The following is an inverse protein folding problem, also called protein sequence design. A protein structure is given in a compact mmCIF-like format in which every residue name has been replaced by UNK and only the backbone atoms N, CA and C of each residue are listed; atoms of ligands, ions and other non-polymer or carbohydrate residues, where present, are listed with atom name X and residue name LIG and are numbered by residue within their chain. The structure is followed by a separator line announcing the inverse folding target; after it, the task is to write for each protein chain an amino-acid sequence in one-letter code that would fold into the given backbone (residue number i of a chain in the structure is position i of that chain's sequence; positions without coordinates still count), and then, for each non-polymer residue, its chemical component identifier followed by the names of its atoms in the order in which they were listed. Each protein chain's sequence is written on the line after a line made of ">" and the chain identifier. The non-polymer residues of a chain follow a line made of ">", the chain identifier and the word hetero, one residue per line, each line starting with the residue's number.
data_IF_809668419919
#
_entry.id   IF_809668419919
#
_cell.length_a   1.000
_cell.length_b   1.000
_cell.length_c   1.000
_cell.angle_alpha   90.00
_cell.angle_beta   90.00
_cell.angle_gamma   90.00
#
_symmetry.space_group_name_H-M   'P 1'
#
loop_
_entity.id
_entity.type
_entity.pdbx_description
1 polymer ?
#
# COMPACT_ATOMS: atom_id res chain seq x y z
N UNK A 1 -4.58 11.80 0.60
CA UNK A 1 -3.60 11.73 1.27
C UNK A 1 -2.47 11.02 1.02
N UNK A 2 -1.55 11.57 0.69
CA UNK A 2 -0.64 10.47 -0.04
C UNK A 2 0.21 9.11 0.36
N UNK A 3 -0.52 8.58 2.27
CA UNK A 3 -0.22 7.82 2.44
C UNK A 3 -1.92 7.01 2.39
N UNK A 4 -2.30 6.84 1.52
CA UNK A 4 -3.84 6.34 1.54
C UNK A 4 -4.50 6.34 0.49
N UNK A 5 -5.04 5.35 0.36
CA UNK A 5 -5.55 4.44 -1.10
C UNK A 5 -7.27 4.24 -0.66
N UNK A 6 -7.99 4.63 -1.39
CA UNK A 6 -9.50 4.87 -1.31
C UNK A 6 -10.42 3.66 -1.95
N UNK A 7 -9.63 2.66 -2.47
CA UNK A 7 -10.16 1.05 -2.52
C UNK A 7 -9.72 -0.26 -1.58
N UNK A 8 -9.47 -0.02 -0.60
CA UNK A 8 -9.26 -0.72 0.38
C UNK A 8 -10.24 -1.51 0.62
N UNK A 9 -11.53 -1.17 0.87
CA UNK A 9 -13.10 -1.98 1.19
C UNK A 9 -12.94 -2.43 0.32
N UNK A 10 -13.11 -2.09 -1.29
CA UNK A 10 -12.97 -3.39 -2.25
C UNK A 10 -12.57 -4.64 -2.58
N UNK A 11 -11.13 -4.02 -1.83
CA UNK A 11 -10.16 -4.86 -2.20
C UNK A 11 -10.45 -6.06 -0.90
N UNK A 12 -10.63 -5.72 0.01
CA UNK A 12 -10.83 -6.48 1.13
C UNK A 12 -12.20 -7.85 0.80
N UNK A 13 -13.54 -7.01 0.46
CA UNK A 13 -14.41 -7.54 0.13
C UNK A 13 -14.26 -8.47 -0.66
N UNK A 14 -13.33 -8.61 -1.72
CA UNK A 14 -13.07 -9.36 -2.76
C UNK A 14 -12.23 -10.36 -2.06
N UNK A 15 -10.72 -10.46 -1.23
CA UNK A 15 -10.24 -11.27 -0.29
C UNK A 15 -11.16 -12.26 -0.07
N UNK A 16 -12.04 -11.28 1.16
CA UNK A 16 -12.54 -12.54 1.60
C UNK A 16 -13.40 -13.19 0.94
N UNK A 17 -14.05 -12.86 -0.05
CA UNK A 17 -15.24 -13.11 -1.10
C UNK A 17 -14.08 -14.88 -1.81
N UNK A 18 -13.07 -14.95 -2.10
CA UNK A 18 -12.26 -15.27 -2.48
C UNK A 18 -11.27 -16.38 -1.28
N UNK A 19 -11.68 -16.41 0.18
CA UNK A 19 -11.64 -16.87 1.07
C UNK A 19 -10.36 -16.69 2.08
N UNK A 20 -10.09 -15.96 1.60
CA UNK A 20 -8.94 -15.39 2.32
C UNK A 20 -9.43 -14.49 3.94
N UNK A 21 -8.20 -14.92 5.03
CA UNK A 21 -8.55 -14.33 6.17
C UNK A 21 -7.81 -12.55 5.75
N UNK A 22 -8.40 -11.15 6.11
CA UNK A 22 -7.93 -10.65 6.40
C UNK A 22 -7.66 -9.71 7.21
N UNK A 23 -6.46 -9.42 7.65
CA UNK A 23 -5.59 -8.92 8.60
C UNK A 23 -5.08 -7.38 8.59
N UNK A 24 -5.87 -6.66 9.21
CA UNK A 24 -5.03 -5.31 9.22
C UNK A 24 -3.84 -4.86 10.07
N UNK A 25 -2.91 -4.58 10.07
CA UNK A 25 -1.67 -3.87 10.57
C UNK A 25 -1.31 -3.09 10.94
N UNK A 26 -2.19 -1.74 10.67
CA UNK A 26 -2.06 -0.21 10.78
C UNK A 26 -1.82 0.15 12.02
N UNK A 27 -1.24 1.05 12.19
CA UNK A 27 -1.23 2.14 13.83
C UNK A 27 -2.90 2.60 13.45
N UNK A 28 -3.05 3.20 12.41
CA UNK A 28 -4.25 4.06 12.91
C UNK A 28 -5.26 2.87 12.61
N UNK A 29 -6.24 3.53 13.52
CA UNK A 29 -7.79 2.79 13.45
C UNK A 29 -8.43 2.41 12.17
N UNK A 30 -8.77 1.80 11.11
CA UNK A 30 -9.57 2.09 10.11
C UNK A 30 -10.86 2.15 10.25
N UNK A 31 -11.99 2.36 9.48
CA UNK A 31 -13.57 2.12 8.95
C UNK A 31 -13.87 0.89 8.15
N UNK A 32 -12.74 -0.17 8.05
CA UNK A 32 -13.10 -0.85 7.25
C UNK A 32 -13.68 -2.40 7.80
N UNK A 33 -14.72 -2.57 6.85
CA UNK A 33 -15.45 -3.97 7.64
C UNK A 33 -14.82 -5.15 6.84
N UNK A 34 -15.09 -6.56 7.56
CA UNK A 34 -15.01 -7.62 7.61
C UNK A 34 -13.34 -7.82 6.89
N UNK A 35 -12.36 -7.41 8.14
CA UNK A 35 -11.14 -7.86 8.43
C UNK A 35 -11.13 -7.67 9.59
N UNK A 36 -9.73 -8.83 10.78
CA UNK A 36 -9.27 -8.55 11.49
C UNK A 36 -8.15 -7.80 11.96
N UNK A 37 -8.75 -6.27 12.66
CA UNK A 37 -7.48 -5.68 13.48
C UNK A 37 -6.94 -6.31 14.37
N UNK A 38 -5.43 -6.00 14.49
CA UNK A 38 -4.54 -6.45 15.62
C UNK A 38 -4.82 -5.89 16.95
N UNK A 39 -5.36 -6.12 17.99
CA UNK A 39 -5.37 -5.13 19.39
C UNK A 39 -3.59 -4.62 19.16
N UNK A 40 -2.90 -6.03 19.51
CA UNK A 40 -1.04 -5.43 20.14
C UNK A 40 -0.93 -4.81 18.47
N UNK A 41 -0.28 -3.64 18.46
CA UNK A 41 0.24 -2.67 17.59
C UNK A 41 1.52 -2.64 17.39
N UNK A 42 2.13 -3.65 18.60
CA UNK A 42 4.01 -3.70 19.08
C UNK A 42 4.48 -4.21 17.74
N UNK A 43 5.89 -3.64 17.22
CA UNK A 43 6.32 -4.28 16.45
C UNK A 43 6.83 -6.23 16.21
N UNK A 44 6.62 -6.48 17.71
CA UNK A 44 7.19 -7.96 17.55
C UNK A 44 5.56 -8.93 17.25
N UNK A 45 4.33 -8.20 17.41
CA UNK A 45 3.41 -8.86 17.19
C UNK A 45 2.86 -8.62 15.84
N UNK A 46 3.32 -7.28 15.07
CA UNK A 46 3.07 -7.48 13.18
C UNK A 46 3.81 -8.56 13.10
N UNK A 47 5.11 -8.27 13.74
CA UNK A 47 6.22 -9.56 12.83
C UNK A 47 5.70 -11.02 12.87
N UNK A 48 4.62 -11.47 14.14
CA UNK A 48 3.97 -12.96 14.17
C UNK A 48 3.18 -12.73 13.01
N UNK A 49 1.98 -11.55 12.97
CA UNK A 49 1.01 -12.05 12.06
C UNK A 49 1.62 -11.73 10.47
N UNK A 50 2.88 -11.01 10.40
CA UNK A 50 3.62 -11.32 8.84
C UNK A 50 4.02 -12.67 9.17
N UNK A 51 4.56 -13.21 10.00
CA UNK A 51 5.14 -15.03 9.46
C UNK A 51 4.26 -15.69 9.21
N UNK A 52 2.94 -15.30 9.66
CA UNK A 52 1.66 -16.50 9.36
C UNK A 52 1.24 -16.58 8.25
N UNK A 53 1.41 -14.60 7.80
CA UNK A 53 0.53 -14.68 6.57
C UNK A 53 1.16 -14.75 5.41
N UNK A 54 0.22 -15.63 4.36
CA UNK A 54 0.97 -15.92 2.69
C UNK A 54 1.46 -14.89 1.79
N UNK A 55 0.90 -13.41 2.11
CA UNK A 55 1.47 -11.97 1.39
C UNK A 55 0.82 -10.75 2.25
N UNK A 56 1.79 -9.94 1.49
CA UNK A 56 1.41 -8.60 2.05
C UNK A 56 1.10 -7.71 1.28
N UNK A 57 -0.02 -6.88 1.14
CA UNK A 57 -0.44 -6.02 0.57
C UNK A 57 -0.66 -4.78 1.34
N UNK A 58 0.19 -3.57 0.45
CA UNK A 58 0.25 -2.27 1.43
C UNK A 58 0.98 -1.49 0.35
N UNK A 59 0.95 0.05 1.18
CA UNK A 59 1.34 0.78 0.56
C UNK A 59 3.05 1.14 0.68
N UNK A 60 4.31 1.89 -0.30
CA UNK A 60 5.38 1.99 0.02
C UNK A 60 5.65 2.85 1.44
N UNK A 61 6.05 1.84 2.68
CA UNK A 61 6.11 1.96 4.32
C UNK A 61 7.17 1.02 4.61
N UNK A 62 7.57 1.36 6.04
CA UNK A 62 7.94 0.32 6.78
C UNK A 62 7.56 -0.96 6.84
N UNK A 63 6.20 -1.06 6.97
CA UNK A 63 5.51 -2.42 6.94
C UNK A 63 5.48 -3.10 5.85
N UNK A 64 5.87 -2.58 4.83
CA UNK A 64 6.30 -3.49 3.20
C UNK A 64 7.78 -3.67 3.38
N UNK A 65 8.38 -2.63 3.99
CA UNK A 65 10.03 -3.32 4.22
C UNK A 65 10.33 -4.46 5.79
N UNK A 66 9.32 -4.37 6.27
CA UNK A 66 9.40 -5.13 6.94
C UNK A 66 8.92 -6.59 6.53
N UNK A 67 7.60 -6.47 5.96
CA UNK A 67 7.33 -7.56 5.17
C UNK A 67 8.68 -8.62 4.21
N UNK A 68 8.65 -7.67 3.28
CA UNK A 68 9.99 -8.07 2.64
C UNK A 68 10.89 -8.38 3.30
N UNK A 69 11.52 -8.09 4.48
CA UNK A 69 12.32 -8.67 5.44
C UNK A 69 12.30 -10.06 6.20
N UNK A 70 11.12 -9.86 5.93
CA UNK A 70 10.71 -11.70 6.55
C UNK A 70 10.34 -12.39 5.47
N UNK A 71 10.46 -12.43 4.52
CA UNK A 71 10.14 -13.13 3.04
C UNK A 71 9.15 -13.34 2.71
N UNK A 72 8.28 -12.06 2.57
CA UNK A 72 6.50 -12.27 2.24
C UNK A 72 6.51 -11.95 0.81
N UNK A 73 5.56 -12.48 -0.05
CA UNK A 73 5.30 -11.63 -1.28
C UNK A 73 4.54 -10.27 -0.99
N UNK A 74 5.00 -9.36 -1.67
CA UNK A 74 4.37 -8.20 -1.26
C UNK A 74 3.99 -7.48 -2.73
N UNK A 75 2.78 -7.15 -2.58
CA UNK A 75 2.39 -6.10 -3.40
C UNK A 75 2.46 -4.90 -3.10
N UNK A 76 2.81 -3.93 -3.83
CA UNK A 76 3.10 -2.64 -3.17
C UNK A 76 2.42 -1.60 -4.03
N UNK A 77 1.10 -1.10 -3.80
CA UNK A 77 0.57 0.35 -4.20
C UNK A 77 1.55 1.30 -4.14
N UNK A 78 2.22 2.10 -5.20
CA UNK A 78 3.08 2.98 -4.92
C UNK A 78 3.40 3.85 -6.37
N UNK A 79 2.96 4.90 -6.36
CA UNK A 79 3.43 5.88 -7.26
C UNK A 79 4.01 7.24 -6.59
N UNK A 80 3.74 7.54 -5.47
CA UNK A 80 4.38 8.39 -5.27
C UNK A 80 5.66 8.62 -4.71
N UNK A 81 6.66 7.30 -4.70
CA UNK A 81 7.81 6.92 -4.51
C UNK A 81 8.28 5.83 -5.62
N UNK A 82 9.86 6.69 -6.28
CA UNK A 82 10.48 5.90 -7.20
C UNK A 82 10.79 4.53 -7.13
N UNK A 83 10.84 3.64 -8.07
CA UNK A 83 11.20 1.67 -7.58
C UNK A 83 12.46 1.79 -7.31
N UNK A 84 13.60 2.59 -7.73
CA UNK A 84 14.83 2.47 -7.34
C UNK A 84 15.43 2.94 -5.68
N UNK A 85 13.92 3.27 -5.25
CA UNK A 85 14.36 3.61 -3.57
C UNK A 85 13.80 3.02 -2.84
N UNK A 86 13.19 1.62 -2.92
CA UNK A 86 12.88 0.03 -2.42
C UNK A 86 13.25 -1.24 -3.38
N UNK A 87 12.86 -1.70 -2.35
CA UNK A 87 13.46 -3.47 -2.46
C UNK A 87 12.97 -4.07 -4.06
N UNK A 88 13.45 -4.22 -5.19
CA UNK A 88 13.02 -4.84 -6.03
C UNK A 88 12.95 -6.22 -6.73
N UNK A 89 13.39 -7.36 -5.64
CA UNK A 89 13.03 -8.09 -5.42
C UNK A 89 11.93 -8.88 -4.72
N UNK A 90 10.94 -9.99 -4.63
CA UNK A 90 10.01 -10.69 -3.58
C UNK A 90 8.51 -9.37 -3.70
N UNK A 91 8.43 -8.53 -4.38
CA UNK A 91 7.77 -7.09 -5.10
C UNK A 91 7.65 -7.31 -6.02
N UNK A 92 5.50 -7.05 -6.21
CA UNK A 92 5.02 -6.68 -7.11
C UNK A 92 4.75 -5.27 -7.06
N UNK A 93 5.03 -4.72 -7.84
CA UNK A 93 4.68 -2.69 -7.72
C UNK A 93 3.63 -2.89 -8.55
N UNK A 94 2.61 -1.87 -7.99
CA UNK A 94 1.29 -1.47 -8.83
C UNK A 94 1.43 -0.17 -8.95
N UNK A 95 2.37 0.08 -10.12
CA UNK A 95 2.47 1.84 -10.49
C UNK A 95 1.67 1.89 -11.58
N UNK A 96 1.27 3.13 -11.75
CA UNK A 96 0.84 3.98 -13.21
C UNK A 96 1.41 5.13 -13.30
N UNK A 97 2.71 4.98 -14.70
CA UNK A 97 3.53 6.27 -15.03
C UNK A 97 2.65 6.77 -15.85
N UNK A 98 1.35 6.43 -16.12
CA UNK A 98 0.56 7.61 -16.76
C UNK A 98 0.31 9.49 -16.22
N UNK A 99 0.55 9.10 -14.87
CA UNK A 99 0.36 10.09 -14.41
C UNK A 99 1.20 10.69 -13.28
N UNK A 100 0.88 11.60 -12.62
CA UNK A 100 2.48 12.30 -11.86
C UNK A 100 2.46 10.91 -10.99
N UNK A 101 4.22 11.00 -10.97
CA UNK A 101 4.71 9.85 -9.89
C UNK A 101 5.90 10.15 -9.26
N UNK A 102 6.37 9.56 -7.99
CA UNK A 102 7.94 9.66 -7.27
C UNK A 102 7.67 11.16 -6.75
N UNK A 103 6.81 12.28 -6.91
CA UNK A 103 6.90 12.79 -5.76
C UNK A 103 7.81 13.09 -4.31
N UNK A 104 7.82 11.82 -3.84
CA UNK A 104 8.57 11.39 -2.41
C UNK A 104 10.08 11.77 -3.12
N UNK A 105 11.01 11.17 -3.85
CA UNK A 105 12.04 11.36 -3.90
C UNK A 105 12.28 12.51 -4.89
N UNK A 106 11.42 13.50 -5.18
CA UNK A 106 11.90 14.46 -6.34
C UNK A 106 12.20 15.66 -5.82
N UNK A 107 13.97 16.15 -6.05
CA UNK A 107 14.11 17.20 -5.34
C UNK A 107 13.63 18.54 -5.60
N UNK A 108 12.83 18.46 -7.01
CA UNK A 108 12.46 19.81 -6.89
C UNK A 108 10.83 20.10 -5.64
N UNK A 109 10.48 19.06 -4.89
CA UNK A 109 9.36 19.05 -4.15
C UNK A 109 9.85 19.56 -2.85
N UNK A 110 9.49 20.78 -2.31
CA UNK A 110 9.81 20.97 -0.37
C UNK A 110 8.50 19.87 -0.15
N UNK A 111 8.83 18.77 -0.48
CA UNK A 111 8.29 17.91 1.12
C UNK A 111 8.37 17.49 1.91
N UNK A 112 7.44 18.25 2.70
CA UNK A 112 7.16 17.70 4.22
C UNK A 112 7.01 16.64 4.49
N UNK A 113 7.57 15.75 5.43
CA UNK A 113 7.70 14.27 5.63
C UNK A 113 6.86 14.04 6.89
N UNK A 114 6.55 14.83 7.31
CA UNK A 114 5.62 14.60 8.61
C UNK A 114 4.23 15.28 8.06
N UNK A 115 3.75 15.72 6.86
CA UNK A 115 2.40 16.16 6.65
C UNK A 115 2.07 15.42 5.33
N UNK A 116 0.98 14.58 5.11
CA UNK A 116 0.93 13.23 4.31
C UNK A 116 -0.44 13.55 3.62
N UNK A 117 -1.16 14.71 4.03
CA UNK A 117 -2.45 15.12 3.44
C UNK A 117 -2.78 16.20 2.30
N UNK A 118 -1.41 16.65 1.72
CA UNK A 118 -1.11 17.56 0.43
C UNK A 118 -1.01 16.52 -0.63
N UNK A 119 -0.59 17.13 -1.55
CA UNK A 119 -0.54 16.47 -2.89
C UNK A 119 0.81 17.35 -3.20
N UNK A 120 2.24 17.41 -3.31
CA UNK A 120 3.33 17.96 -3.78
C UNK A 120 3.02 19.03 -5.06
N UNK A 121 2.59 17.98 -6.52
CA UNK A 121 2.56 18.42 -6.84
C UNK A 121 1.13 19.37 -7.65
N UNK A 122 0.08 18.52 -7.29
CA UNK A 122 -1.23 19.33 -7.14
C UNK A 122 -1.80 19.75 -6.53
N UNK A 123 -1.26 20.59 -5.18
CA UNK A 123 -1.84 20.71 -3.96
C UNK A 123 -3.01 21.92 -4.90
N UNK A 124 -4.31 21.61 -3.66
CA UNK A 124 -5.56 22.67 -3.83
C UNK A 124 -6.57 22.50 -5.21
N UNK A 125 -5.68 21.37 -6.14
CA UNK A 125 -5.97 20.88 -7.45
C UNK A 125 -7.02 20.12 -7.59
N UNK A 126 -7.66 19.72 -8.87
CA UNK A 126 -8.41 18.08 -9.21
C UNK A 126 -7.64 17.02 -9.34
N UNK A 127 -6.25 17.46 -9.62
CA UNK A 127 -5.63 16.41 -10.09
C UNK A 127 -4.92 15.55 -8.71
N UNK A 128 -5.23 16.35 -7.57
CA UNK A 128 -4.86 15.95 -6.06
C UNK A 128 -4.51 14.18 -6.04
N UNK A 129 -3.96 13.71 -5.74
CA UNK A 129 -3.74 12.66 -5.62
C UNK A 129 -4.10 11.47 -6.69
N UNK A 130 -4.11 11.93 -8.05
CA UNK A 130 -4.51 11.04 -9.36
C UNK A 130 -3.66 9.96 -8.95
N UNK A 131 -2.54 9.65 -8.71
CA UNK A 131 -1.40 9.01 -8.54
C UNK A 131 -1.72 7.72 -8.07
N UNK A 132 -2.60 8.26 -6.89
CA UNK A 132 -3.52 6.77 -5.88
C UNK A 132 -4.90 6.84 -6.86
N UNK A 133 -5.56 7.58 -7.05
CA UNK A 133 -6.87 7.22 -7.85
C UNK A 133 -7.25 5.70 -9.20
N UNK A 134 -6.03 6.48 -9.93
CA UNK A 134 -5.67 5.45 -10.98
C UNK A 134 -5.90 3.89 -10.68
N UNK A 135 -5.02 3.29 -9.40
CA UNK A 135 -4.84 2.18 -9.12
C UNK A 135 -6.64 1.95 -8.57
N UNK A 136 -6.84 1.12 -9.37
CA UNK A 136 -8.15 0.72 -8.72
C UNK A 136 -7.96 -0.79 -8.02
N UNK A 137 -9.01 -0.97 -7.59
CA UNK A 137 -8.87 -2.31 -6.38
C UNK A 137 -8.98 -3.40 -7.57
N UNK A 138 -9.47 -3.58 -8.78
CA UNK A 138 -9.71 -4.52 -10.11
C UNK A 138 -8.20 -4.71 -10.48
N UNK A 139 -7.43 -3.52 -10.61
CA UNK A 139 -5.86 -3.73 -11.03
C UNK A 139 -5.16 -4.21 -10.26
N UNK A 140 -5.23 -4.00 -8.89
CA UNK A 140 -4.61 -4.68 -7.52
C UNK A 140 -4.58 -6.59 -7.70
N UNK A 141 -6.35 -6.61 -7.72
CA UNK A 141 -6.79 -7.94 -7.80
C UNK A 141 -6.59 -8.76 -8.89
N UNK A 142 -6.45 -8.21 -10.61
CA UNK A 142 -5.57 -8.64 -11.60
C UNK A 142 -3.92 -9.00 -11.18
N UNK A 143 -3.40 -8.23 -10.29
CA UNK A 143 -2.09 -8.27 -10.40
C UNK A 143 -1.83 -9.80 -9.13
N UNK A 144 -2.75 -9.94 -8.62
CA UNK A 144 -2.88 -10.72 -7.61
C UNK A 144 -2.97 -12.03 -8.25
N UNK A 145 -4.09 -11.83 -9.05
CA UNK A 145 -4.38 -13.14 -9.70
C UNK A 145 -3.18 -13.84 -10.53
N UNK A 146 -2.18 -12.67 -11.41
CA UNK A 146 -1.04 -13.07 -12.16
C UNK A 146 -0.33 -13.59 -11.70
N UNK A 147 0.00 -13.45 -10.18
CA UNK A 147 0.70 -13.84 -9.10
C UNK A 147 0.51 -15.54 -8.39
N UNK A 148 -0.26 -16.06 -9.18
CA UNK A 148 -1.49 -17.14 -8.54
C UNK A 148 -2.00 -17.52 -7.49
N UNK A 149 -2.45 -16.12 -6.61
CA UNK A 149 -3.23 -16.24 -5.84
C UNK A 149 -4.31 -15.71 -5.71
#
# INVERSE_FOLDING_TARGET
>A
KLKYWDYWQELVDWLVADGYKVIEVSKEKSDLNNLTEIKDKSLPSVMNFLHHAELYIGLSSGISWLAFAMRKKVFMIANFSLKEHEFQTDCIRITDESVCHGCWNNPAFKFDKGRWEYCPEHEETPQAFTCHKVITADRVISEIKKAGY
#
